data_IF_838511169680
#
_entry.id   IF_838511169680
#
_cell.length_a   1.000
_cell.length_b   1.000
_cell.length_c   1.000
_cell.angle_alpha   90.00
_cell.angle_beta   90.00
_cell.angle_gamma   90.00
#
_symmetry.space_group_name_H-M   'P 1'
#
loop_
_entity.id
_entity.type
_entity.pdbx_description
1 polymer ?
#
# COMPACT_ATOMS: atom_id res chain seq x y z
N UNK A 1 -5.77 -47.75 25.13
CA UNK A 1 -6.54 -46.88 24.03
C UNK A 1 -7.29 -45.95 24.79
N UNK A 2 -8.33 -46.62 25.48
CA UNK A 2 -9.72 -45.66 26.26
C UNK A 2 -9.09 -44.69 27.03
N UNK A 3 -8.20 -45.12 28.35
CA UNK A 3 -7.36 -44.45 29.16
C UNK A 3 -6.70 -42.93 28.96
N UNK A 4 -6.08 -43.65 27.37
CA UNK A 4 -5.29 -41.91 26.72
C UNK A 4 -6.12 -41.23 26.06
N UNK A 5 -7.24 -41.83 25.41
CA UNK A 5 -8.73 -40.66 25.00
C UNK A 5 -9.53 -40.23 26.35
N UNK A 6 -9.29 -40.81 27.46
CA UNK A 6 -10.34 -40.09 28.22
C UNK A 6 -9.62 -39.14 29.35
N UNK A 7 -8.31 -39.08 29.20
CA UNK A 7 -7.45 -37.67 29.57
C UNK A 7 -7.84 -36.51 29.41
N UNK A 8 -7.85 -35.71 30.11
CA UNK A 8 -7.92 -34.37 30.41
C UNK A 8 -6.71 -33.15 29.81
N UNK A 9 -5.55 -33.80 29.98
CA UNK A 9 -4.24 -33.38 29.33
C UNK A 9 -4.22 -33.78 28.15
N UNK A 10 -4.59 -35.08 26.84
CA UNK A 10 -4.58 -35.26 25.80
C UNK A 10 -6.06 -33.84 25.36
N UNK A 11 -6.84 -33.84 25.67
CA UNK A 11 -8.04 -33.10 24.81
C UNK A 11 -7.22 -31.70 25.04
N UNK A 12 -6.74 -31.26 26.11
CA UNK A 12 -6.55 -30.06 25.89
C UNK A 12 -5.28 -30.20 24.49
N UNK A 13 -4.90 -31.00 25.05
CA UNK A 13 -3.47 -30.72 23.86
C UNK A 13 -4.37 -31.29 21.87
N UNK A 14 -4.78 -31.75 22.17
CA UNK A 14 -5.98 -31.92 20.70
C UNK A 14 -6.67 -30.58 20.35
N UNK A 15 -7.05 -29.67 21.39
CA UNK A 15 -7.88 -28.35 21.51
C UNK A 15 -7.06 -27.57 20.87
N UNK A 16 -5.98 -27.18 20.83
CA UNK A 16 -4.63 -26.41 20.25
C UNK A 16 -4.62 -26.73 18.67
N UNK A 17 -5.10 -28.14 17.98
CA UNK A 17 -4.89 -28.34 16.84
C UNK A 17 -6.54 -27.42 15.97
N UNK A 18 -7.72 -27.44 17.26
CA UNK A 18 -8.90 -26.48 16.84
C UNK A 18 -8.20 -24.77 16.65
N UNK A 19 -7.07 -24.57 17.39
CA UNK A 19 -6.71 -23.07 17.41
C UNK A 19 -6.09 -23.24 15.94
N UNK A 20 -4.95 -24.72 15.63
CA UNK A 20 -4.53 -24.07 14.32
C UNK A 20 -5.14 -23.92 13.37
N UNK A 21 -6.38 -25.02 13.13
CA UNK A 21 -6.92 -24.72 11.51
C UNK A 21 -8.11 -23.41 11.67
N UNK A 22 -8.01 -23.01 13.22
CA UNK A 22 -8.90 -21.32 13.49
C UNK A 22 -7.82 -20.35 12.74
N UNK A 23 -6.23 -20.61 13.02
CA UNK A 23 -5.67 -19.84 12.62
C UNK A 23 -5.22 -19.84 11.31
N UNK A 24 -5.77 -21.12 10.43
CA UNK A 24 -5.45 -21.28 9.03
C UNK A 24 -6.73 -20.63 8.31
N UNK A 25 -7.86 -20.51 9.00
CA UNK A 25 -8.90 -19.98 9.03
C UNK A 25 -8.74 -18.69 8.57
N UNK A 26 -8.10 -17.89 9.49
CA UNK A 26 -8.05 -16.58 9.85
C UNK A 26 -6.93 -16.04 8.62
N UNK A 27 -6.33 -16.70 8.30
CA UNK A 27 -5.15 -16.46 7.75
C UNK A 27 -5.56 -16.79 5.80
N UNK A 28 -6.85 -17.55 5.74
CA UNK A 28 -7.44 -17.52 4.59
C UNK A 28 -7.91 -16.19 4.42
N UNK A 29 -8.68 -15.72 5.18
CA UNK A 29 -9.39 -14.64 5.45
C UNK A 29 -8.39 -13.35 5.16
N UNK A 30 -7.29 -13.46 5.73
CA UNK A 30 -6.52 -12.22 5.15
C UNK A 30 -6.29 -12.26 3.82
N UNK A 31 -5.62 -13.53 3.30
CA UNK A 31 -5.51 -13.51 1.92
C UNK A 31 -6.60 -13.37 1.17
N UNK A 32 -7.74 -13.78 1.27
CA UNK A 32 -8.95 -13.05 0.54
C UNK A 32 -9.12 -11.63 0.35
N UNK A 33 -8.75 -10.85 1.34
CA UNK A 33 -8.52 -9.61 1.54
C UNK A 33 -7.66 -8.75 0.42
N UNK A 34 -6.57 -9.44 0.44
CA UNK A 34 -5.43 -8.95 -0.40
C UNK A 34 -4.71 -9.50 -1.20
N UNK A 35 -5.08 -10.71 -1.65
CA UNK A 35 -4.82 -11.55 -3.02
C UNK A 35 -5.97 -12.42 -3.54
N UNK A 36 -5.88 -12.28 -4.77
CA UNK A 36 -6.51 -13.18 -5.56
C UNK A 36 -6.54 -14.82 -5.61
N UNK A 37 -6.82 -15.62 -5.34
CA UNK A 37 -6.61 -16.91 -4.93
C UNK A 37 -6.74 -17.70 -6.90
N UNK A 38 -5.48 -18.26 -7.21
CA UNK A 38 -5.85 -19.26 -8.35
C UNK A 38 -5.39 -20.51 -7.78
N UNK A 39 -6.89 -21.23 -7.96
CA UNK A 39 -6.54 -22.66 -8.05
C UNK A 39 -5.80 -23.80 -9.16
N UNK A 40 -4.59 -24.69 -9.11
CA UNK A 40 -4.35 -24.83 -10.05
C UNK A 40 -5.16 -25.83 -10.92
N UNK A 41 -5.44 -27.20 -9.73
CA UNK A 41 -6.73 -28.33 -9.78
C UNK A 41 -7.37 -28.31 -8.89
N UNK A 42 -8.58 -27.93 -9.33
CA UNK A 42 -10.07 -27.81 -8.68
C UNK A 42 -10.17 -29.09 -7.98
N UNK A 43 -9.72 -30.44 -8.41
CA UNK A 43 -10.33 -31.77 -7.98
C UNK A 43 -8.94 -31.79 -7.00
N UNK A 44 -7.59 -31.43 -6.85
CA UNK A 44 -6.77 -31.44 -5.97
C UNK A 44 -7.27 -30.67 -4.93
N UNK A 45 -7.38 -29.45 -5.09
CA UNK A 45 -7.66 -28.66 -4.11
C UNK A 45 -8.65 -29.13 -3.23
N UNK A 46 -10.26 -29.47 -3.59
CA UNK A 46 -11.37 -30.15 -3.30
C UNK A 46 -11.17 -31.49 -1.96
N UNK A 47 -10.24 -32.28 -2.51
CA UNK A 47 -9.65 -33.65 -1.95
C UNK A 47 -8.95 -33.32 -0.36
N UNK A 48 -7.75 -32.16 -1.06
CA UNK A 48 -7.61 -31.99 -0.46
C UNK A 48 -7.76 -30.82 0.83
N UNK A 49 -8.66 -29.92 0.58
CA UNK A 49 -8.99 -28.74 1.84
C UNK A 49 -10.65 -30.12 2.39
N UNK A 50 -10.44 -30.78 1.20
CA UNK A 50 -12.03 -31.67 2.47
C UNK A 50 -11.41 -33.03 3.27
N UNK A 51 -10.08 -33.28 3.30
CA UNK A 51 -9.14 -34.59 4.13
C UNK A 51 -8.71 -33.46 4.96
N UNK A 52 -8.28 -32.26 5.25
CA UNK A 52 -7.88 -31.43 6.46
C UNK A 52 -8.97 -31.00 7.27
N UNK A 53 -10.13 -31.05 6.46
CA UNK A 53 -11.00 -29.91 7.87
C UNK A 53 -11.91 -31.55 7.95
N UNK A 54 -12.13 -32.58 7.45
CA UNK A 54 -12.78 -34.03 7.97
C UNK A 54 -11.73 -33.94 9.23
N UNK A 55 -10.31 -33.94 9.17
CA UNK A 55 -9.47 -34.13 9.93
C UNK A 55 -9.66 -33.14 11.13
N UNK A 56 -9.49 -32.28 10.83
CA UNK A 56 -10.17 -30.96 11.60
C UNK A 56 -11.26 -31.26 12.34
N UNK A 57 -12.32 -31.84 12.11
CA UNK A 57 -13.43 -31.60 12.38
C UNK A 57 -13.46 -33.12 13.54
N UNK A 58 -13.17 -33.72 13.25
CA UNK A 58 -12.73 -35.25 13.88
C UNK A 58 -12.37 -35.02 15.36
N UNK A 59 -11.70 -33.64 15.25
CA UNK A 59 -10.44 -33.33 15.97
C UNK A 59 -11.39 -32.44 17.26
N UNK A 60 -11.70 -31.60 16.36
CA UNK A 60 -12.82 -30.48 17.24
C UNK A 60 -13.95 -31.13 17.74
N UNK A 61 -14.81 -32.02 17.34
CA UNK A 61 -15.81 -33.04 18.06
C UNK A 61 -15.24 -33.55 19.24
N UNK A 62 -14.14 -34.36 18.91
CA UNK A 62 -13.50 -34.87 20.26
C UNK A 62 -13.12 -33.59 21.56
N UNK A 63 -12.47 -32.80 21.05
CA UNK A 63 -12.17 -31.82 21.75
C UNK A 63 -13.04 -30.78 22.32
N UNK A 64 -14.22 -30.24 21.67
CA UNK A 64 -15.27 -29.43 21.59
C UNK A 64 -16.08 -29.12 23.19
N UNK A 65 -15.79 -29.95 24.49
CA UNK A 65 -16.02 -29.13 25.38
C UNK A 65 -15.04 -28.33 26.17
N UNK A 66 -13.65 -28.51 25.26
CA UNK A 66 -12.40 -27.55 26.24
C UNK A 66 -13.52 -26.08 25.58
N UNK A 67 -12.79 -25.14 26.27
CA UNK A 67 -13.25 -23.87 26.34
C UNK A 67 -12.36 -23.19 25.11
N UNK A 68 -11.16 -23.56 24.25
CA UNK A 68 -10.50 -23.44 23.16
C UNK A 68 -11.13 -23.44 21.82
N UNK A 69 -11.23 -25.08 21.62
CA UNK A 69 -12.32 -25.47 21.07
C UNK A 69 -13.97 -24.63 20.66
N UNK A 70 -14.29 -24.43 21.93
CA UNK A 70 -15.64 -23.69 21.90
C UNK A 70 -15.40 -22.51 21.00
N UNK A 71 -14.41 -21.49 21.30
CA UNK A 71 -14.12 -20.03 21.04
C UNK A 71 -13.99 -20.40 19.69
N UNK A 72 -12.83 -21.41 18.79
CA UNK A 72 -12.59 -21.65 17.76
C UNK A 72 -14.07 -21.64 17.21
N UNK A 73 -15.10 -22.31 17.26
CA UNK A 73 -16.44 -22.72 16.78
C UNK A 73 -16.64 -21.65 16.22
N UNK A 74 -16.71 -20.29 17.35
CA UNK A 74 -17.45 -19.67 17.03
C UNK A 74 -16.74 -18.58 16.01
N UNK A 75 -15.53 -18.32 16.22
CA UNK A 75 -14.48 -17.63 14.95
C UNK A 75 -14.74 -18.26 13.36
N UNK A 76 -14.70 -19.48 13.41
CA UNK A 76 -14.46 -20.36 11.75
C UNK A 76 -15.22 -19.48 10.74
N UNK A 77 -16.73 -19.30 10.99
CA UNK A 77 -17.83 -18.96 10.01
C UNK A 77 -17.47 -17.47 10.12
N UNK A 78 -17.51 -16.39 11.11
CA UNK A 78 -17.27 -14.88 10.80
C UNK A 78 -15.96 -14.76 9.71
N UNK A 79 -14.87 -15.39 10.05
CA UNK A 79 -13.61 -15.68 9.42
C UNK A 79 -13.86 -15.86 8.11
N UNK A 80 -14.58 -16.85 7.76
CA UNK A 80 -14.54 -17.46 6.33
C UNK A 80 -15.60 -16.44 5.69
N UNK A 81 -16.33 -15.05 6.06
CA UNK A 81 -17.36 -14.34 5.20
C UNK A 81 -16.65 -13.66 4.23
N UNK A 82 -15.27 -12.73 4.73
CA UNK A 82 -14.74 -12.48 3.72
C UNK A 82 -14.22 -13.51 2.27
N UNK A 83 -13.79 -14.11 2.69
CA UNK A 83 -13.56 -15.60 1.66
C UNK A 83 -14.24 -16.22 0.94
N UNK A 84 -15.78 -15.89 1.70
CA UNK A 84 -17.18 -16.44 0.19
C UNK A 84 -17.25 -15.53 -0.42
N UNK A 85 -17.38 -14.02 0.12
CA UNK A 85 -17.43 -13.14 -0.62
C UNK A 85 -16.17 -12.30 -2.29
N UNK A 86 -15.19 -12.68 -1.36
CA UNK A 86 -14.20 -12.12 -2.02
C UNK A 86 -13.77 -13.33 -3.25
N UNK A 87 -13.77 -14.55 -2.60
CA UNK A 87 -13.11 -15.99 -3.30
C UNK A 87 -14.30 -16.44 -4.61
N UNK A 88 -15.65 -15.75 -4.72
CA UNK A 88 -16.63 -16.12 -4.82
C UNK A 88 -16.49 -17.21 -6.02
N UNK A 89 -16.14 -18.54 -6.76
CA UNK A 89 -16.16 -19.50 -7.67
C UNK A 89 -15.47 -20.31 -7.61
N UNK A 90 -14.60 -20.03 -6.39
CA UNK A 90 -13.53 -20.91 -6.13
C UNK A 90 -13.95 -21.97 -4.44
N UNK A 91 -15.22 -22.06 -5.31
CA UNK A 91 -15.91 -23.39 -4.09
C UNK A 91 -15.43 -24.47 -3.90
N UNK A 92 -13.97 -25.01 -4.50
CA UNK A 92 -13.64 -26.53 -3.63
C UNK A 92 -12.71 -25.83 -2.48
N UNK A 93 -12.41 -25.08 -2.18
CA UNK A 93 -11.76 -25.15 -1.20
C UNK A 93 -12.46 -24.18 0.30
N UNK A 94 -13.59 -23.47 -0.40
CA UNK A 94 -14.51 -22.83 0.67
C UNK A 94 -15.66 -23.64 0.91
N UNK A 95 -16.27 -24.63 0.51
CA UNK A 95 -17.08 -25.24 0.67
C UNK A 95 -16.91 -26.17 2.31
N UNK A 96 -15.91 -27.46 2.09
CA UNK A 96 -15.31 -28.12 2.87
C UNK A 96 -15.52 -27.18 4.57
N UNK A 97 -14.36 -25.88 4.52
CA UNK A 97 -14.55 -25.34 5.45
C UNK A 97 -15.49 -24.63 6.44
N UNK A 98 -16.80 -23.97 5.28
CA UNK A 98 -17.61 -23.74 5.65
C UNK A 98 -18.99 -24.72 6.58
N UNK A 99 -18.70 -25.99 5.63
CA UNK A 99 -19.12 -27.37 6.33
C UNK A 99 -18.90 -27.59 7.67
N UNK A 100 -17.24 -27.41 7.83
CA UNK A 100 -16.83 -27.87 8.95
C UNK A 100 -17.15 -26.86 10.26
N UNK A 101 -17.09 -25.58 9.53
CA UNK A 101 -17.35 -24.72 10.61
C UNK A 101 -19.14 -24.52 10.86
N UNK A 102 -20.22 -24.91 10.51
CA UNK A 102 -21.69 -24.98 10.62
C UNK A 102 -21.49 -26.50 11.11
N UNK A 103 -20.99 -27.33 11.38
CA UNK A 103 -21.29 -28.33 12.01
C UNK A 103 -20.23 -28.28 13.37
N UNK A 104 -19.15 -27.87 13.50
CA UNK A 104 -18.64 -27.27 14.87
C UNK A 104 -19.29 -26.43 15.66
N UNK A 105 -20.35 -25.31 14.78
CA UNK A 105 -20.58 -24.54 15.55
C UNK A 105 -22.04 -25.16 16.60
N UNK A 106 -22.96 -25.94 15.79
CA UNK A 106 -23.81 -26.95 16.55
C UNK A 106 -23.88 -27.89 17.23
N UNK A 107 -22.63 -28.53 16.84
CA UNK A 107 -22.64 -29.54 17.84
C UNK A 107 -21.26 -29.71 18.81
N UNK A 108 -20.95 -27.71 19.10
CA UNK A 108 -20.04 -27.53 20.13
C UNK A 108 -20.17 -27.89 21.41
N UNK A 109 -19.76 -27.98 22.40
CA UNK A 109 -20.07 -27.81 23.85
C UNK A 109 -20.43 -26.71 24.65
N UNK A 110 -20.78 -25.99 23.46
CA UNK A 110 -21.57 -24.49 24.21
C UNK A 110 -22.97 -24.65 24.83
N UNK A 111 -23.38 -23.81 25.34
CA UNK A 111 -24.95 -23.55 25.77
C UNK A 111 -26.07 -23.37 24.55
N UNK A 112 -27.00 -24.57 24.61
CA UNK A 112 -28.08 -23.94 23.19
C UNK A 112 -28.17 -22.63 23.22
N UNK A 113 -28.56 -21.42 24.23
CA UNK A 113 -28.72 -20.49 23.90
C UNK A 113 -27.76 -19.33 23.26
N UNK A 114 -26.80 -20.07 23.73
CA UNK A 114 -25.60 -19.73 23.05
C UNK A 114 -25.19 -19.38 21.48
N UNK A 115 -24.99 -21.28 21.26
CA UNK A 115 -25.29 -21.13 19.90
C UNK A 115 -26.33 -20.94 18.72
N UNK A 116 -27.53 -20.75 19.59
CA UNK A 116 -28.57 -20.17 18.58
C UNK A 116 -28.36 -18.51 18.31
N UNK A 117 -27.99 -17.90 19.54
CA UNK A 117 -27.86 -16.67 19.59
C UNK A 117 -26.67 -16.20 18.52
N UNK A 118 -25.56 -16.83 18.70
CA UNK A 118 -24.23 -16.98 17.74
C UNK A 118 -24.43 -17.14 15.91
N UNK A 119 -25.18 -18.49 15.89
CA UNK A 119 -25.87 -18.72 14.87
C UNK A 119 -26.58 -17.56 14.43
N UNK A 120 -27.66 -17.07 14.87
CA UNK A 120 -28.33 -16.12 13.99
C UNK A 120 -27.54 -14.90 13.82
N UNK A 121 -26.73 -14.29 14.75
CA UNK A 121 -25.60 -13.49 14.02
C UNK A 121 -25.04 -13.99 12.78
N UNK A 122 -24.36 -14.79 13.03
CA UNK A 122 -23.46 -14.99 11.65
C UNK A 122 -24.49 -14.82 10.33
N UNK A 123 -25.70 -16.00 10.80
CA UNK A 123 -26.35 -16.04 9.60
C UNK A 123 -26.81 -14.54 9.07
N UNK A 124 -27.09 -13.56 9.76
CA UNK A 124 -27.56 -12.12 9.65
C UNK A 124 -26.48 -11.64 8.93
N UNK A 125 -25.65 -11.37 9.67
CA UNK A 125 -24.09 -11.21 9.03
C UNK A 125 -23.62 -11.80 7.72
N UNK A 126 -24.01 -12.66 6.97
CA UNK A 126 -23.63 -13.11 5.62
C UNK A 126 -24.38 -12.90 4.66
N UNK A 127 -26.09 -12.73 5.30
CA UNK A 127 -27.30 -12.16 4.61
C UNK A 127 -26.75 -11.11 4.19
N UNK A 128 -26.53 -9.67 5.16
CA UNK A 128 -26.13 -8.48 4.90
C UNK A 128 -24.73 -8.10 4.12
N UNK A 129 -23.94 -9.00 4.06
CA UNK A 129 -22.60 -9.31 3.67
C UNK A 129 -22.41 -9.34 2.31
N UNK A 130 -23.45 -10.71 2.21
CA UNK A 130 -23.46 -10.92 0.61
C UNK A 130 -24.28 -9.73 0.02
N UNK A 131 -25.89 -8.97 0.85
CA UNK A 131 -26.08 -8.10 0.29
C UNK A 131 -25.19 -6.79 -0.54
N UNK A 132 -24.54 -6.40 0.52
CA UNK A 132 -23.98 -5.04 0.35
C UNK A 132 -22.85 -5.32 -0.38
N UNK A 133 -22.11 -6.60 -0.75
CA UNK A 133 -21.32 -6.97 -1.73
C UNK A 133 -21.94 -6.96 -2.84
N UNK A 134 -23.05 -7.54 -3.20
CA UNK A 134 -23.64 -7.70 -4.52
C UNK A 134 -24.19 -6.06 -5.03
N UNK A 135 -24.44 -5.55 -4.38
CA UNK A 135 -25.08 -4.02 -4.48
C UNK A 135 -23.92 -2.68 -4.62
N UNK A 136 -22.86 -3.18 -4.36
CA UNK A 136 -20.93 -2.78 -4.37
C UNK A 136 -20.56 -3.10 -5.65
N UNK A 137 -20.76 -4.30 -6.31
CA UNK A 137 -20.37 -4.94 -7.88
C UNK A 137 -21.24 -4.47 -8.50
N UNK A 138 -22.37 -4.63 -8.25
CA UNK A 138 -23.39 -4.42 -9.06
C UNK A 138 -23.77 -2.57 -9.93
N UNK A 139 -23.43 -1.76 -9.16
CA UNK A 139 -23.46 -0.30 -8.89
C UNK A 139 -22.01 0.24 -9.46
N UNK A 140 -21.11 -0.04 -8.81
CA UNK A 140 -19.67 0.63 -8.48
C UNK A 140 -18.90 0.10 -9.33
N UNK A 141 -18.61 -1.37 -9.97
CA UNK A 141 -18.13 -2.18 -10.93
C UNK A 141 -18.49 -2.03 -12.03
N UNK A 142 -17.83 -1.22 -13.11
CA UNK A 142 -18.27 -1.24 -14.45
C UNK A 142 -18.23 -2.36 -15.20
N UNK A 143 -19.31 -2.70 -16.42
CA UNK A 143 -18.75 -3.98 -17.52
C UNK A 143 -18.05 -2.87 -18.54
N UNK A 144 -16.86 -2.70 -18.48
CA UNK A 144 -16.23 -2.60 -19.07
C UNK A 144 -15.44 -4.01 -20.13
N UNK A 145 -15.97 -4.12 -21.38
CA UNK A 145 -15.47 -5.48 -22.05
C UNK A 145 -14.06 -5.17 -22.21
N UNK A 146 -12.97 -5.90 -21.69
CA UNK A 146 -11.47 -5.45 -22.01
C UNK A 146 -11.22 -7.04 -22.14
N UNK A 147 -10.59 -7.00 -23.00
CA UNK A 147 -9.49 -8.29 -22.97
C UNK A 147 -8.02 -8.09 -23.15
N UNK A 148 -7.51 -9.21 -22.76
CA UNK A 148 -6.38 -9.62 -22.54
C UNK A 148 -5.27 -9.95 -23.77
N UNK A 149 -4.71 -8.76 -24.94
CA UNK A 149 -4.18 -9.10 -25.98
C UNK A 149 -2.94 -10.05 -25.90
N UNK A 150 -1.83 -9.49 -25.11
CA UNK A 150 -0.65 -10.10 -24.73
C UNK A 150 -0.09 -10.17 -23.46
N UNK A 151 0.72 -10.79 -22.48
CA UNK A 151 0.89 -11.46 -21.42
C UNK A 151 2.49 -11.94 -21.10
N UNK A 152 3.56 -11.70 -20.07
CA UNK A 152 4.50 -11.95 -19.76
C UNK A 152 5.17 -11.39 -19.00
N UNK A 153 6.62 -11.81 -18.43
CA UNK A 153 7.14 -11.97 -17.21
C UNK A 153 8.31 -11.32 -18.17
N UNK A 154 9.11 -9.93 -16.38
CA UNK A 154 10.07 -9.65 -17.43
C UNK A 154 11.61 -10.78 -17.34
N UNK A 155 12.79 -10.25 -17.45
CA UNK A 155 13.70 -10.94 -17.54
C UNK A 155 14.31 -11.51 -16.53
N UNK A 156 14.19 -10.88 -15.44
CA UNK A 156 14.72 -10.88 -14.21
C UNK A 156 13.71 -11.40 -13.33
N UNK A 157 12.65 -11.87 -13.98
CA UNK A 157 11.28 -12.22 -13.19
C UNK A 157 10.58 -11.32 -12.06
N UNK A 158 11.04 -10.25 -11.83
CA UNK A 158 10.81 -9.26 -10.79
C UNK A 158 9.40 -8.53 -11.38
N UNK A 159 9.49 -8.13 -12.26
CA UNK A 159 7.87 -7.60 -12.86
C UNK A 159 6.97 -8.45 -13.95
N UNK A 160 5.52 -8.28 -13.90
CA UNK A 160 5.14 -9.26 -15.02
C UNK A 160 4.04 -7.99 -15.58
N UNK A 161 3.78 -8.63 -16.94
CA UNK A 161 2.70 -7.28 -17.47
C UNK A 161 1.94 -8.15 -18.58
N UNK A 162 0.60 -7.29 -18.68
CA UNK A 162 -0.43 -7.42 -19.22
C UNK A 162 -0.69 -6.59 -20.27
N UNK A 163 -0.94 -6.68 -21.70
CA UNK A 163 -1.32 -5.28 -22.67
C UNK A 163 -3.16 -6.19 -22.75
N UNK A 164 -4.07 -4.89 -22.71
CA UNK A 164 -5.64 -4.74 -22.40
C UNK A 164 -6.04 -4.10 -23.18
N UNK A 165 -6.92 -4.32 -24.47
CA UNK A 165 -7.49 -3.95 -24.91
C UNK A 165 -8.83 -3.68 -24.11
N UNK A 166 -9.80 -2.63 -24.57
CA UNK A 166 -10.87 -2.11 -24.01
C UNK A 166 -11.58 -1.86 -24.88
N UNK A 167 -12.86 -2.48 -25.53
CA UNK A 167 -14.01 -1.63 -26.13
C UNK A 167 -14.72 -0.29 -25.53
N UNK A 168 -15.07 0.36 -25.97
CA UNK A 168 -15.77 1.52 -25.67
C UNK A 168 -16.42 1.87 -27.04
N UNK A 169 -17.23 2.90 -26.56
CA UNK A 169 -17.99 3.90 -27.67
C UNK A 169 -17.30 5.05 -28.21
N UNK A 170 -15.43 5.25 -28.07
CA UNK A 170 -14.83 6.22 -28.23
C UNK A 170 -13.96 5.44 -29.24
N UNK A 171 -14.32 4.21 -29.87
CA UNK A 171 -13.08 3.82 -30.72
C UNK A 171 -11.73 2.89 -29.85
N UNK A 172 -12.65 2.80 -28.58
CA UNK A 172 -11.45 1.77 -27.31
C UNK A 172 -10.18 1.97 -26.99
N UNK A 173 -9.43 1.15 -26.11
CA UNK A 173 -7.97 2.02 -25.70
C UNK A 173 -6.88 0.94 -25.72
N UNK A 174 -5.88 0.75 -26.12
CA UNK A 174 -4.63 -0.29 -25.39
C UNK A 174 -4.45 0.75 -24.25
N UNK A 175 -3.57 -0.34 -23.62
CA UNK A 175 -3.57 -0.01 -22.09
C UNK A 175 -2.30 -1.42 -22.05
N UNK A 176 -1.33 -1.03 -21.30
CA UNK A 176 0.19 -1.81 -20.66
C UNK A 176 -0.11 -1.43 -19.68
N UNK A 177 -0.61 -2.29 -18.74
CA UNK A 177 -0.15 -2.64 -17.34
C UNK A 177 1.46 -3.65 -16.84
N UNK A 178 1.82 -3.11 -15.73
CA UNK A 178 3.03 -3.41 -14.69
C UNK A 178 2.55 -3.83 -13.56
N UNK A 179 2.75 -5.21 -12.92
CA UNK A 179 2.82 -5.66 -11.40
C UNK A 179 4.01 -6.05 -11.12
N UNK A 180 4.35 -6.54 -9.77
CA UNK A 180 5.41 -7.13 -9.31
C UNK A 180 4.96 -8.38 -9.52
N UNK A 181 5.86 -9.31 -9.74
CA UNK A 181 5.79 -10.77 -9.92
C UNK A 181 6.45 -11.09 -8.60
N UNK A 182 7.25 -10.86 -8.23
CA UNK A 182 7.95 -11.41 -6.83
C UNK A 182 6.87 -11.57 -5.51
N UNK A 183 6.24 -10.57 -5.22
CA UNK A 183 5.17 -10.47 -4.21
C UNK A 183 4.32 -11.33 -4.13
N UNK A 184 3.67 -12.87 -4.90
CA UNK A 184 2.78 -13.82 -4.87
C UNK A 184 3.11 -14.48 -4.08
N UNK A 185 2.10 -14.96 -2.85
CA UNK A 185 2.55 -16.14 -2.18
C UNK A 185 1.85 -17.35 -3.30
N UNK A 186 3.17 -18.54 -3.31
CA UNK A 186 3.39 -19.32 -4.18
C UNK A 186 2.89 -21.07 -2.57
N UNK A 187 1.49 -21.66 -3.08
CA UNK A 187 1.76 -23.12 -2.73
C UNK A 187 1.69 -24.22 -3.88
N UNK A 188 1.93 -25.42 -3.48
CA UNK A 188 2.06 -26.61 -4.33
C UNK A 188 0.72 -26.76 -5.60
N UNK A 189 -0.57 -26.30 -5.12
CA UNK A 189 -1.80 -26.52 -5.72
C UNK A 189 -2.69 -24.30 -5.86
N UNK A 190 -2.07 -24.00 -5.32
CA UNK A 190 -2.81 -22.63 -5.48
C UNK A 190 -1.78 -21.75 -5.39
N UNK A 191 -2.08 -20.46 -5.91
CA UNK A 191 -1.34 -19.16 -6.39
C UNK A 191 -2.11 -17.90 -5.39
N UNK A 192 -1.30 -16.95 -4.59
CA UNK A 192 -1.97 -16.46 -4.12
C UNK A 192 -1.49 -14.92 -4.72
N UNK A 193 -2.24 -14.54 -5.80
CA UNK A 193 -1.26 -13.22 -6.74
C UNK A 193 -1.63 -11.76 -5.88
N UNK A 194 -0.98 -10.90 -5.74
CA UNK A 194 -1.03 -9.48 -4.79
C UNK A 194 -2.71 -8.55 -5.94
N UNK A 195 -3.20 -8.41 -4.79
CA UNK A 195 -4.64 -7.56 -5.37
C UNK A 195 -4.08 -5.88 -5.56
N UNK A 196 -4.34 -5.34 -6.60
CA UNK A 196 -4.55 -4.03 -7.00
C UNK A 196 -2.70 -3.28 -6.65
N UNK A 197 -1.79 -4.16 -7.34
CA UNK A 197 -0.81 -3.81 -7.95
C UNK A 197 -0.55 -3.18 -8.95
N UNK A 198 -1.40 -3.00 -10.14
CA UNK A 198 -1.39 -2.68 -11.14
C UNK A 198 -1.17 -1.40 -11.39
N UNK A 199 -0.58 -0.46 -12.18
CA UNK A 199 0.11 0.25 -12.45
C UNK A 199 0.13 0.48 -14.23
N UNK A 200 -0.87 1.22 -15.19
CA UNK A 200 -0.98 1.58 -16.47
C UNK A 200 0.56 2.27 -16.53
N UNK A 201 1.19 1.74 -17.35
CA UNK A 201 2.51 2.44 -17.94
C UNK A 201 2.59 2.90 -19.66
N UNK A 202 1.33 2.54 -20.03
CA UNK A 202 1.11 3.17 -21.50
C UNK A 202 -0.55 2.97 -21.67
N UNK A 203 -0.69 3.99 -22.31
CA UNK A 203 -2.09 4.00 -22.39
C UNK A 203 -2.58 4.86 -23.98
N UNK A 204 -2.83 4.28 -25.19
CA UNK A 204 -3.31 4.82 -26.23
C UNK A 204 -4.58 4.82 -26.75
N UNK A 205 -4.82 5.52 -27.77
CA UNK A 205 -6.40 5.51 -27.95
C UNK A 205 -6.34 5.99 -29.55
N UNK A 206 -6.93 5.48 -30.28
CA UNK A 206 -7.81 4.03 -30.22
C UNK A 206 -7.50 2.97 -30.29
N UNK A 207 -8.20 1.72 -29.94
CA UNK A 207 -7.10 0.40 -30.21
C UNK A 207 -6.25 0.42 -31.24
N UNK A 208 -4.77 0.00 -30.39
CA UNK A 208 -3.36 -0.20 -31.68
C UNK A 208 -3.67 -1.98 -31.70
N UNK A 209 -3.67 -2.53 -33.17
CA UNK A 209 -3.41 -3.81 -33.29
C UNK A 209 -2.09 -4.32 -33.45
N UNK A 210 -1.72 -3.44 -33.11
CA UNK A 210 -0.28 -4.14 -32.98
C UNK A 210 0.55 -3.94 -31.73
N UNK A 211 0.94 -5.58 -31.23
CA UNK A 211 1.28 -5.14 -29.81
C UNK A 211 2.53 -6.10 -29.69
N UNK A 212 3.91 -5.30 -29.73
CA UNK A 212 4.88 -5.61 -29.81
C UNK A 212 5.89 -5.55 -28.16
N UNK A 213 5.80 -6.25 -27.28
CA UNK A 213 6.61 -5.87 -26.08
C UNK A 213 8.09 -6.38 -25.70
N UNK A 214 8.89 -5.80 -25.78
CA UNK A 214 10.39 -5.86 -25.51
C UNK A 214 10.62 -5.80 -24.73
N UNK A 215 11.88 -6.51 -24.03
CA UNK A 215 12.50 -5.96 -22.50
C UNK A 215 13.80 -6.02 -22.73
N UNK A 216 14.62 -5.01 -22.28
CA UNK A 216 15.92 -4.69 -22.20
C UNK A 216 16.69 -4.59 -20.77
N UNK A 217 17.51 -5.21 -20.34
CA UNK A 217 18.33 -5.09 -18.96
C UNK A 217 19.42 -4.18 -19.11
N UNK A 218 19.40 -2.59 -18.64
CA UNK A 218 19.82 -1.60 -18.15
C UNK A 218 20.23 -1.25 -16.83
N UNK A 219 21.44 -0.37 -17.25
CA UNK A 219 21.97 -0.03 -15.87
C UNK A 219 21.82 1.35 -15.10
N UNK A 220 21.24 1.47 -14.14
CA UNK A 220 20.97 2.71 -13.43
C UNK A 220 21.62 3.86 -13.78
N UNK A 221 23.08 3.59 -14.45
CA UNK A 221 24.31 4.91 -15.23
C UNK A 221 23.29 4.79 -16.26
N UNK A 222 23.12 3.95 -16.97
CA UNK A 222 22.78 3.98 -18.70
C UNK A 222 21.20 5.42 -18.49
N UNK A 223 20.32 4.89 -17.49
CA UNK A 223 18.95 5.18 -17.36
C UNK A 223 19.16 6.74 -17.32
N UNK A 224 20.22 6.97 -16.00
CA UNK A 224 20.28 7.99 -15.65
C UNK A 224 20.94 9.21 -16.94
N UNK A 225 21.49 9.12 -17.90
CA UNK A 225 22.13 9.48 -18.66
C UNK A 225 21.18 9.86 -19.30
N UNK A 226 20.09 8.75 -20.09
CA UNK A 226 19.04 8.71 -20.75
C UNK A 226 18.18 10.12 -20.21
N UNK A 227 17.99 9.71 -19.23
CA UNK A 227 16.59 10.94 -18.40
C UNK A 227 17.65 12.17 -18.28
N UNK A 228 18.29 12.28 -18.28
CA UNK A 228 19.22 13.71 -18.09
C UNK A 228 19.06 14.51 -19.64
N UNK A 229 19.12 13.49 -20.64
CA UNK A 229 19.31 14.12 -21.86
C UNK A 229 17.74 14.67 -22.82
N UNK A 230 16.79 13.65 -21.59
CA UNK A 230 15.82 14.30 -22.21
C UNK A 230 15.17 15.77 -21.55
N UNK A 231 15.60 15.54 -19.71
CA UNK A 231 15.32 17.05 -19.16
C UNK A 231 16.37 17.02 -17.82
N UNK A 232 16.60 17.81 -18.10
CA UNK A 232 17.70 18.57 -17.06
C UNK A 232 16.94 19.07 -15.67
N UNK A 233 15.50 18.85 -15.74
CA UNK A 233 14.88 19.09 -14.25
C UNK A 233 13.64 18.11 -14.03
N UNK A 234 14.74 17.19 -14.00
CA UNK A 234 13.88 15.68 -13.40
C UNK A 234 14.62 15.92 -11.84
N UNK A 235 13.26 15.79 -10.78
CA UNK A 235 13.97 15.43 -9.18
C UNK A 235 13.20 14.57 -8.81
N UNK A 236 14.07 13.95 -7.49
CA UNK A 236 13.42 13.64 -6.59
C UNK A 236 13.14 13.86 -5.69
N UNK A 237 12.19 13.63 -4.51
CA UNK A 237 11.83 13.76 -3.50
C UNK A 237 12.37 13.26 -2.67
N UNK A 238 12.94 13.85 -1.47
CA UNK A 238 13.68 13.10 -0.34
C UNK A 238 12.94 13.32 0.92
N UNK A 239 13.07 12.02 1.58
CA UNK A 239 12.90 12.84 3.38
C UNK A 239 13.90 13.19 3.78
N UNK A 240 14.22 13.85 5.08
CA UNK A 240 14.90 14.52 5.98
C UNK A 240 16.12 13.62 6.52
N UNK A 241 15.49 12.31 6.53
CA UNK A 241 17.56 11.75 7.19
C UNK A 241 17.93 11.34 5.65
N UNK A 242 17.69 10.80 4.36
CA UNK A 242 18.18 10.94 3.44
C UNK A 242 19.04 12.45 2.73
N UNK A 243 18.17 13.35 3.04
CA UNK A 243 19.12 14.44 2.80
C UNK A 243 20.27 14.77 3.83
N UNK A 244 19.89 14.76 4.82
CA UNK A 244 21.14 14.34 6.17
C UNK A 244 22.08 13.22 6.17
N UNK A 245 21.91 12.41 5.35
CA UNK A 245 22.40 11.32 5.18
C UNK A 245 23.40 11.81 3.94
N UNK A 246 22.99 12.42 2.81
CA UNK A 246 23.96 13.00 2.07
C UNK A 246 24.38 14.34 2.13
N UNK A 247 24.23 14.75 3.46
CA UNK A 247 25.18 15.88 4.22
C UNK A 247 24.70 16.95 3.23
N UNK A 248 23.45 16.87 2.99
CA UNK A 248 22.49 18.09 2.81
C UNK A 248 22.24 18.98 4.09
N UNK A 249 22.37 20.24 3.90
CA UNK A 249 22.16 21.14 5.69
C UNK A 249 20.25 21.74 5.17
N UNK A 250 19.17 20.85 6.19
CA UNK A 250 18.05 21.39 5.74
C UNK A 250 17.84 23.03 5.86
N UNK A 251 18.52 23.92 7.13
CA UNK A 251 18.97 25.03 6.96
C UNK A 251 19.05 25.74 5.87
N UNK A 252 19.76 25.00 5.03
CA UNK A 252 19.96 26.01 3.37
C UNK A 252 18.83 25.34 2.44
N UNK A 253 17.60 24.20 2.82
CA UNK A 253 17.21 24.42 1.84
C UNK A 253 15.56 24.76 2.39
N UNK A 254 15.56 25.75 3.42
CA UNK A 254 14.47 26.33 3.76
C UNK A 254 14.22 27.55 2.85
N UNK A 255 13.03 27.66 2.21
CA UNK A 255 12.79 28.30 1.16
C UNK A 255 11.09 29.00 1.45
N UNK A 256 10.94 30.48 0.93
CA UNK A 256 9.64 30.70 0.91
C UNK A 256 9.23 30.82 -0.67
N UNK A 257 7.72 29.89 -0.20
CA UNK A 257 7.41 29.82 -1.90
C UNK A 257 5.45 30.76 -1.34
N UNK A 258 4.96 31.15 -2.45
CA UNK A 258 3.61 31.64 -2.74
C UNK A 258 3.49 33.05 -2.38
N UNK A 259 4.75 33.38 -2.69
CA UNK A 259 5.12 35.03 -2.12
C UNK A 259 3.82 36.45 -2.77
N UNK A 260 3.47 37.23 -1.96
CA UNK A 260 2.51 37.95 -2.68
C UNK A 260 3.72 38.86 -3.27
N UNK A 261 2.83 39.46 -4.47
CA UNK A 261 3.58 41.48 -4.99
C UNK A 261 4.08 42.21 -3.90
N UNK A 262 3.83 42.51 -2.85
CA UNK A 262 4.25 43.14 -1.83
C UNK A 262 5.44 42.61 -1.23
N UNK A 263 5.61 41.31 -0.59
CA UNK A 263 7.02 40.48 -0.59
C UNK A 263 7.63 40.66 -1.49
N UNK A 264 7.40 40.04 -2.71
CA UNK A 264 8.23 39.74 -3.77
C UNK A 264 9.16 41.40 -3.78
N UNK A 265 8.44 42.47 -3.44
CA UNK A 265 9.30 43.49 -3.81
C UNK A 265 9.90 44.01 -2.66
N UNK A 266 9.28 43.69 -1.90
CA UNK A 266 10.49 43.77 0.02
C UNK A 266 11.66 42.84 -0.50
N UNK A 267 11.56 41.74 -1.18
CA UNK A 267 12.59 40.85 -1.15
C UNK A 267 13.60 41.25 -2.52
N UNK A 268 13.11 42.66 -3.07
CA UNK A 268 14.10 43.05 -4.27
C UNK A 268 13.68 42.45 -5.52
N UNK A 269 13.00 41.92 -5.39
CA UNK A 269 12.06 40.82 -6.50
C UNK A 269 11.43 41.67 -7.16
N UNK A 270 10.97 40.70 -8.61
CA UNK A 270 9.53 41.52 -9.47
C UNK A 270 8.48 40.78 -9.21
N UNK A 271 7.33 40.78 -10.22
CA UNK A 271 6.11 40.50 -9.87
C UNK A 271 6.07 39.14 -10.72
N UNK A 272 7.38 39.15 -11.74
CA UNK A 272 7.76 37.55 -12.53
C UNK A 272 8.58 36.89 -12.02
N UNK A 273 8.99 36.62 -10.92
CA UNK A 273 10.03 35.93 -10.26
C UNK A 273 8.77 34.84 -9.39
N UNK A 274 8.74 34.03 -9.84
CA UNK A 274 7.87 32.44 -9.46
C UNK A 274 8.57 31.67 -9.00
N UNK A 275 9.78 31.60 -8.63
CA UNK A 275 10.39 30.55 -7.98
C UNK A 275 10.74 30.94 -6.44
N UNK A 276 10.94 29.85 -5.74
CA UNK A 276 10.67 29.84 -4.40
C UNK A 276 12.13 30.58 -3.79
N UNK A 277 11.94 31.48 -2.92
CA UNK A 277 13.20 32.28 -2.53
C UNK A 277 13.71 31.31 -1.30
N UNK A 278 15.28 30.91 -1.32
CA UNK A 278 16.31 30.34 -0.19
C UNK A 278 16.64 31.29 0.97
N UNK A 279 15.95 31.07 1.95
CA UNK A 279 15.96 31.62 3.52
C UNK A 279 17.54 32.14 3.77
N UNK A 280 18.66 31.24 3.06
CA UNK A 280 20.23 31.27 3.43
C UNK A 280 20.12 32.69 2.49
N UNK A 281 19.52 33.41 1.41
CA UNK A 281 20.09 34.55 0.42
C UNK A 281 19.19 35.59 0.95
N UNK A 282 18.44 35.71 2.16
CA UNK A 282 17.83 36.63 2.85
C UNK A 282 18.82 37.35 3.64
N UNK A 283 18.27 38.87 3.76
CA UNK A 283 19.62 39.45 5.10
C UNK A 283 18.30 39.26 6.22
N UNK A 284 18.79 39.43 7.70
CA UNK A 284 17.97 40.18 8.43
C UNK A 284 17.05 40.48 8.37
N UNK A 285 17.39 41.64 8.35
CA UNK A 285 15.81 42.94 7.89
C UNK A 285 15.08 41.58 7.39
N UNK A 286 14.70 41.14 6.16
CA UNK A 286 14.38 40.49 5.40
C UNK A 286 13.65 39.33 6.03
N UNK A 287 14.44 38.31 7.06
CA UNK A 287 14.26 37.55 7.59
C UNK A 287 13.05 38.20 8.77
N UNK A 288 13.33 38.89 9.28
CA UNK A 288 12.56 39.88 10.41
C UNK A 288 11.27 39.99 9.96
N UNK A 289 11.24 40.63 8.83
CA UNK A 289 9.65 40.87 8.02
C UNK A 289 8.77 39.63 8.12
N UNK A 290 9.39 38.52 7.69
CA UNK A 290 8.73 37.25 7.79
C UNK A 290 8.58 36.50 9.34
N UNK A 291 8.55 37.05 10.30
CA UNK A 291 8.76 36.75 11.61
C UNK A 291 9.87 35.31 11.99
N UNK A 292 10.99 35.66 11.10
CA UNK A 292 12.24 34.58 11.62
C UNK A 292 13.15 35.35 11.56
N UNK A 293 14.08 35.04 12.71
CA UNK A 293 15.74 34.76 12.82
C UNK A 293 16.39 33.95 12.60
N UNK A 294 17.40 34.35 12.42
CA UNK A 294 18.71 33.53 12.27
C UNK A 294 19.71 33.39 13.49
N UNK A 295 19.83 32.23 14.33
CA UNK A 295 21.04 32.00 15.21
C UNK A 295 22.80 32.27 14.76
N UNK A 296 23.82 32.14 15.51
CA UNK A 296 25.32 31.84 15.21
C UNK A 296 25.53 30.75 14.58
N UNK A 297 25.17 29.57 14.79
CA UNK A 297 25.42 28.66 13.92
C UNK A 297 24.43 28.59 12.82
N UNK A 298 23.38 29.62 12.43
CA UNK A 298 23.06 29.47 10.95
C UNK A 298 21.76 28.94 11.36
N UNK A 299 20.88 28.68 12.38
CA UNK A 299 19.42 27.92 12.54
C UNK A 299 18.71 28.99 12.01
N UNK A 300 17.46 29.03 11.64
CA UNK A 300 15.92 29.73 11.53
C UNK A 300 15.22 29.29 12.91
N UNK A 301 14.82 30.41 13.22
CA UNK A 301 13.92 30.11 14.75
C UNK A 301 12.90 31.08 14.23
N UNK A 302 11.75 30.96 15.09
CA UNK A 302 10.82 32.02 14.69
C UNK A 302 10.53 33.11 15.93
N UNK A 303 10.47 34.54 15.72
CA UNK A 303 10.94 35.55 17.10
C UNK A 303 9.25 35.55 17.57
N UNK A 304 7.82 35.68 16.64
CA UNK A 304 6.77 35.54 17.50
C UNK A 304 6.07 34.43 17.14
N UNK A 305 6.06 33.27 18.18
CA UNK A 305 5.03 32.01 17.66
C UNK A 305 3.65 32.29 18.21
N UNK A 306 2.85 31.65 16.98
CA UNK A 306 1.03 32.04 17.23
C UNK A 306 1.01 31.34 18.62
N UNK A 307 -0.09 31.38 19.03
CA UNK A 307 -0.67 30.72 20.18
C UNK A 307 -1.17 29.10 20.27
N UNK A 308 -1.30 29.24 18.87
CA UNK A 308 -1.76 28.09 18.29
C UNK A 308 -0.65 26.90 18.59
N UNK A 309 0.59 27.13 17.97
CA UNK A 309 1.60 26.41 18.07
C UNK A 309 2.24 25.98 19.00
N UNK A 310 2.67 27.15 19.82
CA UNK A 310 3.03 27.09 21.27
C UNK A 310 1.93 26.19 22.01
N UNK A 311 1.00 26.11 22.21
CA UNK A 311 -0.31 24.85 22.83
C UNK A 311 0.38 23.48 22.74
N UNK A 312 0.70 23.63 20.96
CA UNK A 312 0.49 21.96 20.45
C UNK A 312 1.85 21.74 20.91
N UNK A 313 3.09 22.61 20.92
CA UNK A 313 4.28 22.18 21.30
C UNK A 313 4.56 22.20 22.78
N UNK A 314 3.64 22.86 23.78
CA UNK A 314 3.27 22.36 24.89
C UNK A 314 4.48 23.55 25.32
N UNK A 315 5.06 24.36 24.78
CA UNK A 315 5.93 25.04 25.14
C UNK A 315 5.51 26.49 25.70
N UNK A 316 6.23 27.11 26.83
CA UNK A 316 5.96 28.31 27.41
C UNK A 316 6.07 30.21 26.49
N UNK A 317 7.07 29.75 24.99
CA UNK A 317 7.10 30.91 24.70
C UNK A 317 8.45 31.74 24.98
N UNK A 318 9.36 31.42 25.60
CA UNK A 318 10.46 31.72 26.09
C UNK A 318 11.74 30.89 25.55
N UNK A 319 11.18 30.12 24.83
CA UNK A 319 12.30 28.95 23.98
C UNK A 319 12.43 29.60 22.41
N UNK A 320 13.86 29.31 22.10
CA UNK A 320 13.67 29.23 20.48
C UNK A 320 12.68 27.97 19.68
N UNK A 321 12.22 28.29 19.39
CA UNK A 321 11.68 27.25 18.16
C UNK A 321 11.89 27.41 16.54
N UNK A 322 12.99 26.60 16.50
CA UNK A 322 13.59 26.04 15.68
C UNK A 322 12.42 25.52 13.79
N UNK A 323 12.71 26.35 12.96
CA UNK A 323 12.08 25.77 12.00
C UNK A 323 12.23 24.45 11.77
N UNK A 324 13.20 23.41 11.07
CA UNK A 324 13.95 22.25 11.49
C UNK A 324 13.69 21.47 12.27
N UNK A 325 13.00 21.84 13.24
CA UNK A 325 12.86 20.48 14.46
C UNK A 325 10.73 20.79 14.21
N UNK A 326 10.28 21.68 13.57
CA UNK A 326 8.87 21.25 13.34
C UNK A 326 8.43 20.37 12.66
N UNK A 327 7.27 19.48 13.09
CA UNK A 327 6.51 18.44 12.20
C UNK A 327 5.49 19.03 11.33
N UNK A 328 5.48 18.44 10.02
CA UNK A 328 4.71 19.16 9.31
C UNK A 328 3.38 20.35 9.69
N UNK A 329 2.57 19.72 10.90
CA UNK A 329 1.42 20.18 11.03
C UNK A 329 1.68 21.32 11.78
N UNK A 330 3.12 21.57 12.57
CA UNK A 330 3.08 22.56 13.17
C UNK A 330 4.01 23.93 12.01
N UNK A 331 4.45 23.20 11.39
CA UNK A 331 4.89 24.24 10.06
C UNK A 331 3.27 25.04 9.52
N UNK A 332 2.15 23.59 9.42
CA UNK A 332 1.10 24.62 8.91
C UNK A 332 0.37 25.49 9.43
N UNK A 333 0.78 25.62 10.91
CA UNK A 333 0.09 26.32 11.95
C UNK A 333 0.71 27.41 11.82
N UNK A 334 2.14 27.32 11.71
CA UNK A 334 2.84 28.68 11.93
C UNK A 334 2.62 29.52 10.26
N UNK A 335 2.49 28.41 9.19
CA UNK A 335 2.18 29.21 7.69
C UNK A 335 0.65 29.68 7.69
N UNK A 336 -0.03 29.45 8.38
CA UNK A 336 -1.64 30.10 8.70
C UNK A 336 -1.63 31.54 8.99
N UNK A 337 -0.81 32.15 9.57
CA UNK A 337 -0.23 33.68 9.87
C UNK A 337 -0.09 34.65 8.81
N UNK A 338 0.31 33.85 7.46
CA UNK A 338 0.26 34.59 6.54
C UNK A 338 -0.85 34.12 5.36
N UNK A 339 -0.92 35.41 4.52
CA UNK A 339 -2.12 35.08 3.57
C UNK A 339 -1.35 33.88 2.93
N UNK A 340 -0.30 34.35 2.10
CA UNK A 340 0.05 33.93 0.99
C UNK A 340 1.35 33.14 1.10
N UNK A 341 2.43 33.93 1.45
CA UNK A 341 3.32 33.31 1.65
C UNK A 341 3.87 31.91 2.96
N UNK A 342 4.11 30.82 2.00
CA UNK A 342 4.30 29.67 2.52
C UNK A 342 5.49 29.20 3.00
N UNK A 343 6.46 29.02 4.20
CA UNK A 343 7.47 28.73 4.46
C UNK A 343 7.59 26.59 3.90
N UNK A 344 8.53 26.21 3.63
CA UNK A 344 8.63 24.92 3.21
C UNK A 344 9.97 24.67 3.16
N UNK A 345 10.31 23.26 3.59
CA UNK A 345 11.94 22.87 3.16
C UNK A 345 11.55 22.28 2.08
N UNK A 346 12.61 22.59 0.97
CA UNK A 346 12.66 22.28 -0.26
C UNK A 346 13.40 20.70 0.02
N UNK A 347 12.62 19.47 -0.41
CA UNK A 347 12.97 17.96 -0.05
C UNK A 347 13.56 17.79 -1.76
N UNK A 348 13.39 18.13 -2.64
CA UNK A 348 13.45 18.04 -3.88
C UNK A 348 15.22 17.93 -4.21
N UNK A 349 15.74 17.28 -4.43
CA UNK A 349 16.72 16.33 -5.41
C UNK A 349 17.06 16.32 -6.57
N UNK A 350 17.65 17.56 -7.55
CA UNK A 350 17.59 17.20 -8.56
C UNK A 350 18.39 15.54 -9.26
N UNK A 351 18.04 14.96 -10.46
CA UNK A 351 18.43 13.94 -10.56
C UNK A 351 19.87 13.38 -11.29
N UNK A 352 20.43 14.56 -12.03
CA UNK A 352 21.61 14.83 -12.30
C UNK A 352 22.49 14.71 -11.34
N UNK A 353 22.46 15.77 -9.95
CA UNK A 353 22.84 15.88 -9.34
C UNK A 353 23.16 14.74 -7.85
N UNK A 354 22.53 13.35 -7.91
CA UNK A 354 22.71 12.33 -7.58
C UNK A 354 22.90 11.30 -8.34
N UNK A 355 24.55 11.13 -7.25
CA UNK A 355 25.68 9.87 -7.98
C UNK A 355 25.11 8.73 -7.96
N UNK A 356 25.75 7.71 -8.05
CA UNK A 356 25.67 5.98 -8.27
C UNK A 356 25.21 5.89 -6.28
N UNK A 357 26.53 6.13 -5.55
CA UNK A 357 26.31 5.47 -4.70
C UNK A 357 24.78 6.42 -3.88
N UNK A 358 24.63 7.70 -3.98
CA UNK A 358 23.58 7.82 -3.32
C UNK A 358 22.16 7.25 -3.85
N UNK A 359 21.77 6.51 -5.68
CA UNK A 359 20.83 5.87 -5.97
C UNK A 359 20.80 4.68 -5.25
N UNK A 360 21.81 4.30 -5.15
CA UNK A 360 22.00 2.76 -4.32
C UNK A 360 21.20 3.00 -2.57
N UNK A 361 21.63 3.94 -2.18
CA UNK A 361 21.54 4.12 -0.44
C UNK A 361 19.77 4.34 -0.85
N UNK A 362 19.38 4.79 -1.79
CA UNK A 362 17.60 5.24 -1.94
C UNK A 362 17.34 3.97 -2.40
N UNK A 363 17.79 2.57 -2.69
CA UNK A 363 17.49 1.13 -2.90
C UNK A 363 17.12 0.84 -3.92
N UNK A 364 17.99 2.17 -5.36
CA UNK A 364 17.99 1.61 -6.41
C UNK A 364 19.27 0.49 -7.23
N UNK A 365 18.41 -0.14 -7.85
CA UNK A 365 19.15 -1.61 -8.48
C UNK A 365 20.35 -1.07 -9.13
N UNK A 366 21.46 -1.94 -9.36
CA UNK A 366 22.52 -1.66 -10.38
C UNK A 366 22.27 -1.57 -11.73
N UNK A 367 21.34 -2.63 -12.18
CA UNK A 367 20.71 -2.80 -13.18
C UNK A 367 19.71 -3.69 -13.03
N UNK A 368 18.38 -3.80 -14.01
CA UNK A 368 17.32 -3.84 -13.83
C UNK A 368 16.30 -3.78 -15.45
N UNK A 369 15.38 -3.91 -15.74
CA UNK A 369 14.25 -4.01 -16.33
C UNK A 369 13.65 -3.12 -16.88
N UNK A 370 13.84 -2.87 -18.21
CA UNK A 370 13.27 -1.71 -18.71
C UNK A 370 12.22 -2.02 -20.02
N UNK A 371 11.10 -1.94 -20.09
CA UNK A 371 10.43 -2.33 -21.08
C UNK A 371 9.59 -1.27 -22.67
N UNK A 372 10.20 -1.62 -23.60
CA UNK A 372 9.51 -1.19 -24.76
C UNK A 372 7.74 -1.40 -25.12
N UNK A 373 7.23 -0.73 -25.84
CA UNK A 373 6.00 -1.39 -25.92
C UNK A 373 5.68 -0.78 -27.79
N UNK A 374 5.93 -0.59 -28.69
CA UNK A 374 5.62 -0.73 -30.41
C UNK A 374 6.85 0.41 -30.31
N UNK A 375 8.03 -0.32 -29.90
CA UNK A 375 9.29 0.89 -30.01
C UNK A 375 9.57 1.86 -28.96
N UNK A 376 8.71 2.18 -28.05
CA UNK A 376 8.50 2.82 -27.13
C UNK A 376 8.91 2.79 -25.37
N UNK A 377 9.99 3.55 -24.62
CA UNK A 377 9.81 2.86 -23.50
C UNK A 377 9.40 3.28 -22.71
N UNK A 378 8.31 2.56 -22.10
CA UNK A 378 7.13 2.67 -21.03
C UNK A 378 7.29 2.17 -19.86
N UNK A 379 8.04 1.83 -19.25
CA UNK A 379 8.60 1.12 -17.75
C UNK A 379 10.68 1.33 -17.93
N UNK A 380 10.00 1.75 -16.91
CA UNK A 380 11.79 1.45 -16.33
C UNK A 380 12.11 0.94 -14.76
N UNK A 381 12.71 0.28 -14.20
CA UNK A 381 12.53 -0.04 -13.04
C UNK A 381 13.39 1.03 -12.28
N UNK A 382 14.18 1.46 -12.30
CA UNK A 382 14.53 3.01 -11.80
C UNK A 382 13.34 3.74 -11.67
N UNK A 383 12.72 3.97 -12.41
CA UNK A 383 11.60 5.06 -11.79
C UNK A 383 10.09 4.10 -10.37
N UNK A 384 10.64 2.98 -11.34
CA UNK A 384 9.53 2.43 -10.05
C UNK A 384 10.10 1.63 -8.95
N UNK A 385 11.54 2.03 -8.65
CA UNK A 385 11.89 1.85 -7.25
C UNK A 385 12.31 3.10 -6.27
N UNK A 386 12.02 4.28 -7.53
CA UNK A 386 12.11 5.56 -6.57
C UNK A 386 11.07 6.14 -6.51
N UNK A 387 9.75 5.72 -6.97
CA UNK A 387 8.69 6.25 -6.82
C UNK A 387 7.64 5.09 -5.80
N UNK A 388 8.56 4.00 -5.77
CA UNK A 388 8.07 2.39 -4.75
C UNK A 388 6.83 2.54 -5.26
N UNK A 389 6.86 2.23 -6.38
CA UNK A 389 5.26 2.12 -7.52
C UNK A 389 4.23 1.33 -6.65
N UNK A 390 5.65 -0.28 -6.16
CA UNK A 390 4.77 -1.25 -5.30
C UNK A 390 5.17 -1.47 -4.26
N UNK A 391 4.21 -0.83 -3.44
CA UNK A 391 4.76 -1.31 -1.80
C UNK A 391 3.92 -2.66 -1.32
N UNK A 392 4.76 -3.40 -1.05
CA UNK A 392 4.33 -4.20 -0.59
C UNK A 392 4.30 -4.70 0.52
N UNK A 393 5.31 -3.65 1.08
CA UNK A 393 5.08 -3.85 2.58
C UNK A 393 4.28 -3.44 3.69
N UNK A 394 4.05 -2.02 3.26
CA UNK A 394 3.24 -1.55 4.26
C UNK A 394 1.34 -1.47 4.04
N UNK A 395 1.16 -2.30 3.93
CA UNK A 395 -0.35 -2.45 3.77
C UNK A 395 -1.23 -1.31 5.18
N UNK A 396 -1.48 -0.85 4.75
CA UNK A 396 -2.88 -0.43 5.85
C UNK A 396 -3.70 -0.05 5.10
N UNK A 397 -5.34 -0.74 5.93
CA UNK A 397 -6.47 -1.00 5.61
C UNK A 397 -7.11 0.97 6.13
N UNK A 398 -6.59 1.84 5.34
CA UNK A 398 -6.81 3.36 5.28
C UNK A 398 -8.56 2.87 5.47
N UNK A 399 -9.45 3.38 6.85
CA UNK A 399 -10.80 3.88 6.45
C UNK A 399 -10.88 5.45 6.63
N UNK A 400 -9.98 5.49 5.72
CA UNK A 400 -9.80 7.12 4.88
C UNK A 400 -11.23 7.18 3.68
N UNK A 401 -11.42 5.90 3.34
CA UNK A 401 -13.05 5.81 2.55
C UNK A 401 -13.84 5.66 3.01
N UNK A 402 -13.78 5.57 4.07
CA UNK A 402 -15.00 5.33 5.28
C UNK A 402 -15.58 6.84 5.97
N UNK A 403 -15.21 7.83 5.63
CA UNK A 403 -15.30 9.08 6.22
C UNK A 403 -14.17 9.93 6.97
#
# INVERSE_FOLDING_TARGET
MKKVFSNIWTKRVISLIAVLYTVCVCRLCYYSIFYDMHVGSKTTALITASLISIIALLLMLYSRKQIVTRIASFVILPAMLPVVLLYFGEWEVIIPIIITGVVILLLSGAGEGIKTAMGTIILLLYIFGALGYFLFTSFFVSSAKSTIVDKGVSPTGKYRYYVENTEDSSNGSTAVYIEPNDADVTYSNVVFTLKSMEHVVYLERPINEQTEVEWKTETRDEITKELDDISKSISVTLDRSELEEFGESLESRLELDDLSSDEKFMLGLTAHDVSPVRLDKLTDSQLEYFNLGRDADGRYFILDPPEDLLERLESTGEEKIYITDLDSKSLTLFNRKYEYCILQLNTKMMLKDLDNEKLEALGVSEEGDVMTFNGKICFRYYVAELDNYFDTETRKLSLDLLG
#
